data_IF_482913584536
#
_entry.id   IF_482913584536
#
_cell.length_a   1.000
_cell.length_b   1.000
_cell.length_c   1.000
_cell.angle_alpha   90.00
_cell.angle_beta   90.00
_cell.angle_gamma   90.00
#
_symmetry.space_group_name_H-M   'P 1'
#
loop_
_entity.id
_entity.type
_entity.pdbx_description
1 polymer ?
#
# COMPACT_ATOMS: atom_id res chain seq x y z
N UNK A 1 -18.89 -0.46 -26.48
CA UNK A 1 -19.53 -1.73 -26.12
C UNK A 1 -20.96 -1.42 -25.14
N UNK A 2 -21.86 -1.26 -24.96
CA UNK A 2 -22.70 -1.09 -23.68
C UNK A 2 -22.72 -2.53 -22.70
N UNK A 3 -21.99 -2.39 -21.62
CA UNK A 3 -21.63 -3.02 -20.83
C UNK A 3 -22.82 -3.31 -19.96
N UNK A 4 -24.02 -3.06 -20.06
CA UNK A 4 -25.58 -2.68 -19.83
C UNK A 4 -26.08 -4.17 -20.71
N UNK A 5 -26.00 -3.98 -21.93
CA UNK A 5 -26.73 -4.81 -23.33
C UNK A 5 -25.71 -6.29 -23.04
N UNK A 6 -24.30 -6.29 -22.35
CA UNK A 6 -23.36 -7.47 -22.32
C UNK A 6 -24.33 -7.96 -21.27
N UNK A 7 -23.87 -7.37 -19.62
CA UNK A 7 -24.80 -8.03 -19.09
C UNK A 7 -26.19 -8.38 -18.66
N UNK A 8 -27.23 -7.75 -19.81
CA UNK A 8 -28.47 -8.15 -19.87
C UNK A 8 -28.71 -9.57 -20.31
N UNK A 9 -27.83 -9.37 -21.50
CA UNK A 9 -27.38 -10.73 -22.60
C UNK A 9 -27.18 -12.00 -21.74
N UNK A 10 -25.91 -11.51 -20.77
CA UNK A 10 -25.50 -12.97 -20.22
C UNK A 10 -26.12 -13.39 -19.32
N UNK A 11 -26.94 -12.54 -18.11
CA UNK A 11 -27.94 -12.67 -17.93
C UNK A 11 -28.89 -14.06 -18.36
N UNK A 12 -29.66 -13.20 -19.26
CA UNK A 12 -30.37 -14.47 -20.06
C UNK A 12 -29.71 -15.71 -20.60
N UNK A 13 -28.91 -15.58 -21.19
CA UNK A 13 -28.03 -17.13 -21.32
C UNK A 13 -27.69 -17.90 -20.17
N UNK A 14 -27.16 -16.92 -19.37
CA UNK A 14 -27.09 -17.99 -17.60
C UNK A 14 -28.43 -18.75 -17.11
N UNK A 15 -29.70 -17.66 -17.42
CA UNK A 15 -30.81 -18.21 -16.62
C UNK A 15 -31.76 -19.48 -17.56
N UNK A 16 -31.87 -18.53 -19.02
CA UNK A 16 -32.80 -19.18 -20.09
C UNK A 16 -32.10 -20.05 -21.05
N UNK A 17 -30.71 -20.02 -21.73
CA UNK A 17 -30.12 -20.59 -22.32
C UNK A 17 -29.73 -21.94 -22.06
N UNK A 18 -30.32 -22.88 -23.76
CA UNK A 18 -29.79 -24.32 -23.20
C UNK A 18 -28.60 -24.90 -23.78
N UNK A 19 -27.88 -25.07 -22.80
CA UNK A 19 -26.36 -25.39 -23.19
C UNK A 19 -25.36 -26.50 -21.86
N UNK A 20 -24.58 -26.87 -21.84
CA UNK A 20 -24.26 -27.89 -21.05
C UNK A 20 -23.83 -27.23 -19.55
N UNK A 21 -24.10 -28.23 -18.76
CA UNK A 21 -24.07 -27.90 -17.47
C UNK A 21 -22.45 -26.91 -17.10
N UNK A 22 -21.74 -27.49 -17.44
CA UNK A 22 -20.28 -27.00 -17.31
C UNK A 22 -20.30 -25.72 -17.83
N UNK A 23 -20.58 -25.42 -19.47
CA UNK A 23 -20.72 -23.73 -19.83
C UNK A 23 -21.70 -22.90 -18.60
N UNK A 24 -22.59 -23.65 -18.22
CA UNK A 24 -23.99 -22.33 -17.65
C UNK A 24 -23.10 -21.86 -16.31
N UNK A 25 -21.87 -23.02 -16.14
CA UNK A 25 -21.12 -22.80 -14.31
C UNK A 25 -20.08 -21.83 -15.00
N UNK A 26 -19.39 -21.83 -16.01
CA UNK A 26 -18.37 -20.69 -16.50
C UNK A 26 -19.02 -19.52 -16.83
N UNK A 27 -20.41 -19.36 -16.99
CA UNK A 27 -20.64 -18.05 -17.46
C UNK A 27 -21.39 -17.70 -16.47
N UNK A 28 -21.75 -18.16 -15.34
CA UNK A 28 -21.82 -17.84 -14.36
C UNK A 28 -20.99 -17.19 -13.20
N UNK A 29 -19.68 -17.92 -13.16
CA UNK A 29 -18.49 -17.52 -12.84
C UNK A 29 -17.97 -15.93 -13.86
N UNK A 30 -17.88 -16.02 -14.60
CA UNK A 30 -17.60 -14.59 -15.58
C UNK A 30 -18.81 -13.54 -15.78
N UNK A 31 -19.95 -14.21 -15.13
CA UNK A 31 -21.13 -13.04 -15.14
C UNK A 31 -20.68 -12.40 -13.68
N UNK A 32 -20.28 -13.25 -12.53
CA UNK A 32 -20.17 -12.87 -11.01
C UNK A 32 -19.01 -11.83 -11.28
N UNK A 33 -17.78 -12.20 -12.12
CA UNK A 33 -16.61 -11.26 -11.76
C UNK A 33 -17.01 -9.92 -12.56
N UNK A 34 -17.89 -9.55 -13.33
CA UNK A 34 -18.22 -8.88 -14.61
C UNK A 34 -19.21 -7.55 -13.43
N UNK A 35 -19.94 -8.75 -12.86
CA UNK A 35 -21.19 -7.65 -11.99
C UNK A 35 -20.91 -6.45 -11.12
N UNK A 36 -19.71 -6.64 -10.32
CA UNK A 36 -19.24 -5.37 -9.72
C UNK A 36 -18.88 -4.10 -10.53
N UNK A 37 -18.15 -4.44 -11.75
CA UNK A 37 -17.82 -3.22 -12.68
C UNK A 37 -18.97 -3.19 -13.44
N UNK A 38 -20.08 -3.79 -13.71
CA UNK A 38 -21.08 -3.07 -13.85
C UNK A 38 -22.21 -2.26 -13.09
N UNK A 39 -22.35 -2.33 -12.20
CA UNK A 39 -22.94 -1.93 -10.44
C UNK A 39 -21.94 -0.66 -10.56
N UNK A 40 -20.62 -0.60 -10.42
CA UNK A 40 -19.93 0.79 -10.61
C UNK A 40 -20.06 1.61 -11.67
N UNK A 41 -20.55 0.92 -12.81
CA UNK A 41 -21.08 2.22 -13.79
C UNK A 41 -22.07 2.35 -13.49
N UNK A 42 -23.29 1.52 -13.70
CA UNK A 42 -24.83 2.04 -13.09
C UNK A 42 -24.69 2.90 -12.25
N UNK A 43 -24.14 3.21 -11.16
CA UNK A 43 -23.91 3.96 -9.95
C UNK A 43 -23.44 5.54 -10.51
N UNK A 44 -22.39 5.18 -11.02
CA UNK A 44 -21.97 6.08 -11.79
C UNK A 44 -22.75 7.40 -12.85
N UNK A 45 -23.63 6.37 -13.58
CA UNK A 45 -24.31 6.79 -14.62
C UNK A 45 -25.35 7.51 -14.24
N UNK A 46 -26.02 7.24 -13.30
CA UNK A 46 -26.87 7.95 -12.10
C UNK A 46 -26.36 8.40 -11.38
N UNK A 47 -25.02 9.10 -11.10
CA UNK A 47 -25.14 10.21 -9.84
C UNK A 47 -24.88 11.01 -11.24
N UNK A 48 -23.90 10.85 -12.34
CA UNK A 48 -24.24 11.91 -13.23
C UNK A 48 -25.80 12.53 -13.29
N UNK A 49 -26.33 11.44 -14.03
CA UNK A 49 -27.96 12.09 -13.83
C UNK A 49 -28.37 13.30 -12.83
N UNK A 50 -28.07 12.44 -11.85
CA UNK A 50 -28.59 13.40 -10.59
C UNK A 50 -27.16 14.58 -10.42
N UNK A 51 -26.94 14.83 -11.47
CA UNK A 51 -25.73 16.37 -11.38
C UNK A 51 -24.71 16.19 -9.53
N UNK A 52 -24.21 15.02 -9.95
CA UNK A 52 -23.15 14.28 -8.10
C UNK A 52 -21.70 14.27 -9.19
N UNK A 53 -21.12 15.47 -8.50
CA UNK A 53 -19.61 14.99 -9.12
C UNK A 53 -18.62 13.81 -8.38
N UNK A 54 -18.28 13.33 -8.80
CA UNK A 54 -17.61 11.75 -8.17
C UNK A 54 -16.38 11.88 -7.87
N UNK A 55 -15.27 12.89 -8.11
CA UNK A 55 -13.88 13.29 -7.56
C UNK A 55 -13.58 11.92 -6.45
N UNK A 56 -14.51 12.17 -5.79
CA UNK A 56 -14.63 11.72 -4.33
C UNK A 56 -14.80 10.29 -3.91
N UNK A 57 -15.55 9.12 -4.84
CA UNK A 57 -16.00 7.70 -4.69
C UNK A 57 -14.94 7.31 -4.94
N UNK A 58 -13.75 7.31 -5.25
CA UNK A 58 -12.50 6.01 -5.65
C UNK A 58 -11.40 6.69 -4.93
N UNK A 59 -11.40 7.82 -4.08
CA UNK A 59 -10.63 7.73 -3.15
C UNK A 59 -10.60 7.41 -1.73
N UNK A 60 -11.38 7.97 -1.17
CA UNK A 60 -11.67 7.57 0.39
C UNK A 60 -11.37 5.58 0.87
N UNK A 61 -10.44 4.77 -0.25
CA UNK A 61 -10.47 3.37 0.31
C UNK A 61 -9.08 3.61 0.27
N UNK A 62 -8.60 4.30 -0.68
CA UNK A 62 -6.63 4.81 -1.17
C UNK A 62 -6.00 5.38 -0.13
N UNK A 63 -7.33 6.36 0.10
CA UNK A 63 -6.37 7.82 1.18
C UNK A 63 -5.79 7.34 2.14
N UNK A 64 -5.88 6.00 3.46
CA UNK A 64 -5.34 5.35 4.20
C UNK A 64 -4.08 4.76 3.78
N UNK A 65 -4.54 4.05 2.48
CA UNK A 65 -3.18 2.85 2.22
C UNK A 65 -2.21 4.02 2.09
N UNK A 66 -2.42 5.15 1.14
CA UNK A 66 -1.18 5.85 0.81
C UNK A 66 -0.54 6.42 1.52
N UNK A 67 -1.58 6.91 2.49
CA UNK A 67 -0.98 7.49 3.78
C UNK A 67 0.02 6.73 4.73
N UNK A 68 -0.43 5.20 4.79
CA UNK A 68 0.26 4.66 5.40
C UNK A 68 1.46 3.84 4.73
N UNK A 69 2.05 3.80 3.03
CA UNK A 69 2.98 3.72 2.52
C UNK A 69 3.98 4.79 2.57
N UNK A 70 3.47 5.93 1.89
CA UNK A 70 4.21 7.18 2.92
C UNK A 70 4.83 7.09 4.24
N UNK A 71 3.96 6.82 4.82
CA UNK A 71 5.06 6.91 6.29
C UNK A 71 5.65 5.66 6.94
N UNK A 72 5.64 4.90 5.93
CA UNK A 72 6.25 3.80 6.01
C UNK A 72 7.62 3.96 5.17
N UNK A 73 7.79 4.48 4.05
CA UNK A 73 9.05 5.06 3.23
C UNK A 73 9.92 6.09 4.15
N UNK A 74 9.20 7.01 4.41
CA UNK A 74 9.41 7.80 5.01
C UNK A 74 10.25 7.63 6.75
N UNK A 75 9.59 6.44 7.44
CA UNK A 75 9.90 5.59 8.44
C UNK A 75 11.38 4.69 8.28
N UNK A 76 11.36 3.89 7.32
CA UNK A 76 11.56 2.92 7.00
C UNK A 76 13.17 3.08 6.35
N UNK A 77 13.23 3.89 4.99
CA UNK A 77 14.17 4.00 4.31
C UNK A 77 15.46 5.29 5.31
N UNK A 78 14.77 6.45 6.32
CA UNK A 78 15.77 7.18 6.50
C UNK A 78 16.00 6.58 7.95
N UNK A 79 15.30 5.57 8.81
CA UNK A 79 15.91 4.88 9.73
C UNK A 79 17.14 4.06 9.48
N UNK A 80 17.08 3.07 8.46
CA UNK A 80 18.03 2.29 7.72
C UNK A 80 18.93 3.01 7.54
N UNK A 81 18.68 4.33 6.79
CA UNK A 81 20.43 5.49 6.36
C UNK A 81 20.87 5.32 7.68
N UNK A 82 20.95 6.05 9.02
CA UNK A 82 21.75 5.91 9.83
C UNK A 82 22.60 4.51 9.99
N UNK A 83 21.82 3.37 10.11
CA UNK A 83 22.22 1.69 10.45
C UNK A 83 23.31 1.77 9.11
N UNK A 84 22.83 1.86 7.89
CA UNK A 84 24.22 1.22 6.78
C UNK A 84 24.92 1.84 6.98
N UNK A 85 24.83 3.72 7.05
CA UNK A 85 26.14 4.67 7.04
C UNK A 85 27.07 3.79 8.18
N UNK A 86 26.42 3.42 9.48
CA UNK A 86 27.48 2.69 10.29
C UNK A 86 28.33 1.74 10.26
N UNK A 87 27.50 0.91 9.51
CA UNK A 87 28.22 -0.58 8.69
C UNK A 87 29.19 -0.51 7.79
N UNK A 88 28.64 0.75 6.87
CA UNK A 88 29.33 1.14 5.83
C UNK A 88 30.87 1.66 6.10
N UNK A 89 31.01 2.28 7.23
CA UNK A 89 31.82 2.87 8.64
C UNK A 89 33.01 1.28 8.53
N UNK A 90 31.95 0.66 9.42
CA UNK A 90 32.69 -1.12 9.54
C UNK A 90 33.76 -1.64 8.70
N UNK A 91 32.63 -1.74 7.17
CA UNK A 91 33.46 -2.79 6.38
C UNK A 91 34.40 -1.78 5.68
N UNK A 92 34.78 -0.71 5.63
CA UNK A 92 35.91 0.26 5.65
C UNK A 92 36.62 -0.26 6.10
N UNK A 93 36.44 0.24 7.86
CA UNK A 93 37.91 -0.02 8.71
C UNK A 93 38.06 -2.04 8.75
N UNK A 94 37.32 -3.07 8.61
CA UNK A 94 37.73 -4.05 8.36
C UNK A 94 38.11 -4.40 6.95
N UNK A 95 37.73 -3.50 5.76
CA UNK A 95 39.02 -3.74 4.46
C UNK A 95 40.30 -3.10 4.67
N UNK A 96 40.57 -1.88 5.45
CA UNK A 96 42.05 -1.10 5.90
C UNK A 96 42.91 -2.60 6.50
N UNK A 97 41.86 -2.86 7.72
CA UNK A 97 42.70 -4.19 8.62
C UNK A 97 43.34 -5.44 7.53
N UNK A 98 42.73 -6.03 6.62
CA UNK A 98 43.05 -7.19 5.42
C UNK A 98 44.28 -6.27 4.79
N UNK A 99 43.94 -5.19 4.20
CA UNK A 99 44.93 -4.88 3.15
C UNK A 99 46.60 -4.14 3.96
N UNK A 100 46.24 -4.15 5.51
CA UNK A 100 47.34 -4.07 6.52
C UNK A 100 47.88 -5.01 6.92
N UNK A 101 47.39 -5.94 6.66
CA UNK A 101 48.05 -7.33 7.56
C UNK A 101 48.60 -8.06 5.61
N UNK A 102 47.87 -7.82 5.01
CA UNK A 102 48.23 -8.13 3.36
C UNK A 102 50.09 -7.24 2.80
N UNK A 103 49.88 -6.23 3.34
CA UNK A 103 51.11 -5.32 3.36
C UNK A 103 52.18 -5.44 4.77
N UNK A 104 52.05 -5.75 5.86
CA UNK A 104 53.06 -5.96 6.88
C UNK A 104 52.80 -7.06 7.24
N UNK A 105 52.47 -8.21 7.10
CA UNK A 105 52.78 -9.19 8.13
C UNK A 105 53.19 -10.42 6.60
N UNK A 106 54.31 -11.09 6.70
CA UNK A 106 54.88 -12.28 6.24
C UNK A 106 53.75 -12.97 5.85
N UNK A 107 54.02 -14.24 4.73
CA UNK A 107 53.01 -15.03 4.29
C UNK A 107 53.22 -16.44 5.53
N UNK A 108 53.59 -16.15 6.34
CA UNK A 108 53.99 -17.65 7.48
C UNK A 108 52.60 -16.72 8.18
N UNK A 109 52.92 -15.97 8.42
CA UNK A 109 51.93 -15.02 9.71
C UNK A 109 50.03 -15.26 9.37
N UNK A 110 50.37 -15.01 7.45
CA UNK A 110 48.87 -14.56 7.57
C UNK A 110 48.00 -16.01 6.81
N UNK A 111 47.04 -16.44 6.09
CA UNK A 111 46.16 -17.24 5.59
C UNK A 111 46.21 -16.16 4.54
N UNK A 112 46.99 -16.03 3.49
CA UNK A 112 46.25 -14.92 2.40
C UNK A 112 45.15 -15.46 1.55
N UNK A 113 45.04 -16.53 1.15
CA UNK A 113 43.93 -17.03 0.55
C UNK A 113 42.64 -16.68 0.70
N UNK A 114 42.59 -16.86 2.38
CA UNK A 114 41.54 -16.34 3.05
C UNK A 114 41.08 -14.77 2.99
N UNK A 115 41.97 -14.20 3.76
CA UNK A 115 42.12 -12.54 3.26
C UNK A 115 41.74 -12.53 2.49
N UNK A 116 42.32 -13.16 0.92
CA UNK A 116 41.84 -11.90 -0.39
C UNK A 116 40.20 -12.74 -0.93
N UNK A 117 39.70 -13.89 -0.11
CA UNK A 117 38.22 -14.20 -0.35
C UNK A 117 37.13 -13.28 0.93
N UNK A 118 37.56 -13.14 1.73
CA UNK A 118 37.04 -12.08 2.81
C UNK A 118 36.98 -10.80 2.19
N UNK A 119 38.36 -9.79 1.95
CA UNK A 119 38.61 -8.93 1.14
C UNK A 119 37.37 -8.79 -0.50
N UNK A 120 37.06 -10.13 -0.87
CA UNK A 120 36.25 -9.56 -1.98
C UNK A 120 34.77 -9.84 -1.58
N UNK A 121 34.06 -10.49 0.07
CA UNK A 121 33.22 -10.23 0.63
C UNK A 121 33.21 -9.23 0.58
N UNK A 122 33.84 -8.67 1.87
CA UNK A 122 33.67 -6.98 2.32
C UNK A 122 33.36 -5.99 0.92
N UNK A 123 34.29 -6.42 0.46
CA UNK A 123 34.40 -4.96 -1.07
C UNK A 123 32.56 -5.58 -1.64
N UNK A 124 32.23 -5.93 -1.64
CA UNK A 124 30.82 -6.41 -2.55
C UNK A 124 30.51 -6.15 -1.31
N UNK A 125 29.90 -6.23 -0.35
CA UNK A 125 29.60 -6.04 0.65
C UNK A 125 29.21 -4.02 0.57
N UNK A 126 30.31 -3.42 0.82
CA UNK A 126 30.71 -1.88 0.80
C UNK A 126 29.87 -1.17 -0.56
N UNK A 127 29.94 -2.28 -1.51
CA UNK A 127 29.27 -1.60 -2.59
C UNK A 127 27.60 -1.20 -2.32
N UNK A 128 27.32 -2.81 -2.00
CA UNK A 128 25.58 -2.70 -2.26
C UNK A 128 25.19 -1.45 -0.72
N UNK A 129 25.85 -1.67 0.42
CA UNK A 129 25.65 -0.24 1.68
C UNK A 129 26.13 1.02 0.69
N UNK A 130 26.69 1.51 -0.35
CA UNK A 130 27.18 2.89 -1.11
C UNK A 130 25.74 2.75 -1.73
N UNK A 131 25.36 1.80 -2.56
CA UNK A 131 24.40 2.17 -3.66
C UNK A 131 23.09 2.28 -2.84
N UNK A 132 23.20 1.80 -1.55
CA UNK A 132 21.71 1.83 -0.86
C UNK A 132 22.14 3.40 -0.19
N UNK A 133 22.98 3.64 0.37
CA UNK A 133 22.91 5.18 0.79
C UNK A 133 23.00 6.07 -0.78
N UNK A 134 22.94 6.20 -1.51
CA UNK A 134 23.38 6.90 -2.87
C UNK A 134 21.91 7.38 -3.08
N UNK A 135 20.90 5.89 -3.13
CA UNK A 135 19.53 6.19 -3.30
C UNK A 135 18.55 6.17 -1.86
N UNK A 136 19.00 5.90 -0.96
CA UNK A 136 18.33 6.77 0.45
C UNK A 136 18.41 7.76 0.81
N UNK A 137 19.93 8.38 0.52
CA UNK A 137 19.98 9.93 0.49
C UNK A 137 19.31 10.88 0.54
N UNK A 138 18.31 11.10 -0.67
CA UNK A 138 17.29 12.04 -0.59
C UNK A 138 15.83 12.09 0.06
N UNK A 139 15.80 10.62 0.38
CA UNK A 139 14.55 10.63 1.38
C UNK A 139 14.99 10.73 3.05
N UNK A 140 16.19 10.41 3.09
CA UNK A 140 16.81 10.90 4.45
C UNK A 140 17.11 12.27 4.83
N UNK A 141 17.27 13.20 3.42
CA UNK A 141 17.71 14.94 3.57
C UNK A 141 16.49 15.43 3.99
N UNK A 142 15.03 14.83 3.25
CA UNK A 142 13.56 15.15 3.23
C UNK A 142 13.63 15.19 4.66
N UNK A 143 13.72 13.84 5.09
CA UNK A 143 13.07 13.89 6.79
C UNK A 143 14.12 14.31 7.87
N UNK A 144 15.59 14.92 7.57
CA UNK A 144 15.96 15.51 8.47
C UNK A 144 15.88 17.08 8.42
N UNK A 145 15.45 17.87 7.25
CA UNK A 145 14.81 19.07 7.10
C UNK A 145 13.67 19.35 7.35
N UNK A 146 12.92 18.49 7.88
CA UNK A 146 11.62 18.30 7.90
C UNK A 146 11.28 17.73 10.04
N UNK A 147 11.70 18.26 10.54
CA UNK A 147 11.78 17.80 12.00
C UNK A 147 10.77 17.83 12.50
N UNK A 148 9.61 16.58 12.33
CA UNK A 148 8.51 16.78 13.09
C UNK A 148 7.69 15.35 11.65
N UNK A 149 8.55 15.39 11.11
CA UNK A 149 7.31 15.19 9.42
C UNK A 149 7.00 13.61 9.81
N UNK A 150 8.24 12.76 10.59
CA UNK A 150 7.57 11.48 11.09
C UNK A 150 6.30 11.34 12.09
N UNK A 151 6.34 12.46 12.88
CA UNK A 151 5.40 12.78 14.16
C UNK A 151 4.12 12.76 13.27
N UNK A 152 4.00 14.08 12.00
CA UNK A 152 3.28 14.80 11.72
C UNK A 152 2.09 13.64 10.61
N UNK A 153 2.97 13.04 9.77
CA UNK A 153 2.49 11.61 9.01
C UNK A 153 2.34 10.52 9.65
N UNK A 154 2.41 10.45 10.99
CA UNK A 154 2.05 9.25 11.90
C UNK A 154 0.42 9.66 12.60
N UNK A 155 0.67 10.92 12.68
CA UNK A 155 -0.67 11.22 13.23
C UNK A 155 -2.16 11.61 12.17
N UNK A 156 -1.41 11.85 11.06
CA UNK A 156 -2.25 11.78 10.23
C UNK A 156 -2.89 10.64 9.54
N UNK A 157 -2.44 9.63 9.31
CA UNK A 157 -2.22 8.60 9.47
C UNK A 157 -3.18 8.02 10.95
N UNK A 158 -3.20 8.33 12.30
CA UNK A 158 -4.22 7.91 12.87
C UNK A 158 -5.28 8.80 13.15
N UNK A 159 -5.38 10.34 12.40
CA UNK A 159 -6.78 11.07 12.12
C UNK A 159 -7.50 10.02 10.95
N UNK A 160 -6.84 9.90 9.92
CA UNK A 160 -7.62 9.47 8.66
C UNK A 160 -8.21 8.37 9.12
N UNK A 161 -7.82 7.33 9.84
CA UNK A 161 -8.52 6.22 10.67
C UNK A 161 -9.79 6.78 11.94
N UNK A 162 -9.26 7.41 12.45
CA UNK A 162 -10.77 7.70 13.14
C UNK A 162 -11.72 8.78 12.58
N UNK A 163 -11.53 9.10 11.49
CA UNK A 163 -12.26 9.71 10.07
C UNK A 163 -13.21 8.35 9.51
N UNK A 164 -12.26 8.08 9.27
CA UNK A 164 -13.17 6.86 8.60
C UNK A 164 -13.93 5.72 9.59
N UNK A 165 -13.30 5.71 10.95
CA UNK A 165 -14.27 5.29 11.88
C UNK A 165 -15.40 6.12 12.33
N UNK A 166 -15.33 7.03 12.69
CA UNK A 166 -16.65 7.87 12.26
C UNK A 166 -17.24 8.01 11.74
N UNK A 167 -16.75 8.27 10.09
CA UNK A 167 -18.24 8.02 8.73
C UNK A 167 -18.27 6.38 8.82
N UNK A 168 -17.85 5.75 9.12
CA UNK A 168 -18.66 4.37 9.00
C UNK A 168 -19.61 4.41 10.49
N UNK A 169 -19.39 4.87 11.42
CA UNK A 169 -20.15 4.90 12.80
C UNK A 169 -21.36 6.05 12.35
N UNK A 170 -21.43 7.03 11.34
CA UNK A 170 -22.40 8.18 10.89
C UNK A 170 -23.89 7.81 11.30
N UNK A 171 -24.77 8.31 12.02
CA UNK A 171 -25.86 7.73 12.18
C UNK A 171 -26.79 9.48 12.09
N UNK A 172 -27.78 9.27 11.09
CA UNK A 172 -28.55 10.67 11.48
C UNK A 172 -30.02 10.58 11.84
N UNK A 173 -29.95 11.60 13.50
CA UNK A 173 -31.12 11.08 13.71
C UNK A 173 -31.95 12.39 13.47
N UNK A 174 -32.97 12.62 13.14
CA UNK A 174 -33.94 13.70 12.07
C UNK A 174 -34.24 15.17 13.42
N UNK A 175 -33.86 15.86 12.69
CA UNK A 175 -33.95 16.91 13.98
C UNK A 175 -35.68 17.85 14.34
N UNK A 176 -35.90 17.96 13.16
CA UNK A 176 -37.29 18.38 12.82
C UNK A 176 -38.26 17.51 11.87
N UNK A 177 -38.32 16.73 11.15
CA UNK A 177 -38.73 15.78 10.85
C UNK A 177 -38.94 14.05 11.39
N UNK A 178 -39.75 14.04 12.67
CA UNK A 178 -39.88 13.14 13.16
C UNK A 178 -40.53 11.91 12.72
N UNK A 179 -41.09 12.17 11.38
CA UNK A 179 -41.34 11.05 10.93
C UNK A 179 -41.01 10.13 10.14
N UNK A 180 -39.26 10.73 10.00
CA UNK A 180 -38.34 9.77 9.63
C UNK A 180 -37.11 9.07 10.16
N UNK A 181 -37.79 9.28 11.86
CA UNK A 181 -37.07 8.17 12.83
C UNK A 181 -36.97 6.93 12.81
N UNK A 182 -38.37 6.59 12.76
CA UNK A 182 -38.49 5.24 12.24
C UNK A 182 -37.93 4.60 11.25
N UNK A 183 -37.29 5.58 9.99
CA UNK A 183 -36.97 4.70 9.02
C UNK A 183 -35.32 4.55 9.00
N UNK A 184 -34.88 5.47 9.81
CA UNK A 184 -33.39 5.85 10.41
C UNK A 184 -32.91 4.64 11.56
N UNK A 185 -33.92 4.17 12.34
CA UNK A 185 -33.98 3.61 13.58
C UNK A 185 -33.97 2.05 12.79
N UNK A 186 -34.35 1.84 11.79
CA UNK A 186 -34.42 0.50 11.27
C UNK A 186 -33.00 0.28 10.53
N UNK A 187 -32.78 1.44 9.94
CA UNK A 187 -31.33 1.37 9.61
C UNK A 187 -29.93 1.16 10.06
N UNK A 188 -30.26 1.59 11.36
CA UNK A 188 -29.66 1.12 12.51
C UNK A 188 -29.43 -0.71 13.05
N UNK A 189 -29.97 -0.77 13.01
CA UNK A 189 -30.49 -2.76 13.18
C UNK A 189 -29.97 -3.47 12.35
N UNK A 190 -30.08 -2.87 10.92
CA UNK A 190 -29.99 -3.80 10.36
C UNK A 190 -28.14 -3.96 9.99
N UNK A 191 -27.85 -3.11 10.38
CA UNK A 191 -25.97 -2.79 10.25
C UNK A 191 -25.20 -3.32 11.29
N UNK A 192 -25.78 -3.61 12.61
CA UNK A 192 -25.72 -4.33 13.72
C UNK A 192 -25.25 -6.11 13.73
N UNK A 193 -26.18 -6.26 12.21
CA UNK A 193 -26.85 -7.89 12.11
C UNK A 193 -25.34 -8.28 11.03
N UNK A 194 -24.46 -7.43 10.61
CA UNK A 194 -23.60 -7.21 9.75
C UNK A 194 -22.60 -7.53 10.28
#
# INVERSE_FOLDING_TARGET
>A
MNLERMMNTLGEFVETGRMSAHTKDELREIYGELKPAYEKQLQRDKSKEMGIQTHYNTSVEHIEKDATVCMNVFNSFAAKFGEVEDELKVLQAMQEDILHALEFLSDEEIDKPKLMDDLTVIRRQRRVAKDYLELSKPLHGIVTRYEGLKGDMKNAVNEIKKVKQYQSNRMYTPRKLTGLEEAFRKAEDKRDEK
#
